data_IF_184145333714
#
_entry.id   IF_184145333714
#
_cell.length_a   1.000
_cell.length_b   1.000
_cell.length_c   1.000
_cell.angle_alpha   90.00
_cell.angle_beta   90.00
_cell.angle_gamma   90.00
#
_symmetry.space_group_name_H-M   'P 1'
#
loop_
_entity.id
_entity.type
_entity.pdbx_description
1 polymer ?
#
# COMPACT_ATOMS: atom_id res chain seq x y z
N UNK A 1 -5.37 0.22 14.82
CA UNK A 1 -5.01 -0.52 15.48
C UNK A 1 -3.65 -1.50 14.86
N UNK A 2 -3.37 -1.44 13.60
CA UNK A 2 -2.59 -1.71 12.93
C UNK A 2 -0.88 -1.22 13.98
N UNK A 3 -0.08 -2.05 13.72
CA UNK A 3 1.77 -1.79 15.18
C UNK A 3 2.70 -2.43 13.82
N UNK A 4 3.30 -2.54 13.95
CA UNK A 4 4.86 -3.44 13.32
C UNK A 4 5.32 -2.30 11.94
N UNK A 5 6.37 -2.65 11.62
CA UNK A 5 7.27 -2.55 10.28
C UNK A 5 6.98 -3.30 9.44
N UNK A 6 6.61 -2.88 7.81
CA UNK A 6 6.57 -3.43 6.74
C UNK A 6 7.14 -3.10 5.83
N UNK A 7 8.21 -4.18 4.89
CA UNK A 7 8.61 -3.46 3.82
C UNK A 7 8.02 -4.37 2.22
N UNK A 8 7.78 -3.63 1.35
CA UNK A 8 7.14 -3.68 0.02
C UNK A 8 8.74 -4.04 -0.79
N UNK A 9 8.07 -5.25 -1.73
CA UNK A 9 9.40 -5.86 -2.18
C UNK A 9 8.88 -5.94 -3.93
N UNK A 10 7.62 -5.31 -3.80
CA UNK A 10 6.91 -5.15 -5.59
C UNK A 10 6.98 -3.55 -5.99
N UNK A 11 8.04 -3.27 -6.92
CA UNK A 11 7.71 -1.86 -7.11
C UNK A 11 6.69 -1.52 -8.29
N UNK A 12 6.27 -0.18 -7.49
CA UNK A 12 4.91 0.20 -8.40
C UNK A 12 4.90 1.54 -9.30
N UNK A 13 4.23 1.86 -9.63
CA UNK A 13 4.10 2.98 -10.93
C UNK A 13 2.70 3.93 -10.25
N UNK A 14 2.10 4.30 -9.42
CA UNK A 14 0.96 4.97 -9.57
C UNK A 14 1.28 6.36 -9.77
N UNK A 15 0.14 7.15 -10.83
CA UNK A 15 0.17 7.89 -11.56
C UNK A 15 1.76 7.94 -12.43
N UNK A 16 2.21 7.42 -12.80
CA UNK A 16 2.89 7.10 -13.37
C UNK A 16 4.47 7.25 -12.81
N UNK A 17 4.40 7.53 -11.58
CA UNK A 17 5.55 7.91 -10.22
C UNK A 17 6.15 6.85 -10.12
N UNK A 18 7.62 6.24 -10.52
CA UNK A 18 7.86 5.34 -9.62
C UNK A 18 8.39 5.07 -8.36
N UNK A 19 7.64 4.18 -7.66
CA UNK A 19 7.93 4.25 -6.64
C UNK A 19 8.38 2.40 -5.75
N UNK A 20 9.48 2.49 -5.43
CA UNK A 20 10.18 0.91 -4.79
C UNK A 20 11.00 0.92 -3.73
N UNK A 21 11.16 -0.03 -2.74
CA UNK A 21 11.49 -0.42 -1.82
C UNK A 21 10.76 0.37 -0.42
N UNK A 22 9.36 0.77 -0.29
CA UNK A 22 9.15 1.28 0.58
C UNK A 22 8.62 0.80 1.62
N UNK A 23 8.84 1.44 2.89
CA UNK A 23 8.96 0.64 4.28
C UNK A 23 7.91 2.36 5.37
N UNK A 24 7.00 1.31 5.93
CA UNK A 24 6.27 1.84 6.85
C UNK A 24 6.17 1.16 8.10
N UNK A 25 6.63 2.02 8.99
CA UNK A 25 5.89 1.91 10.88
C UNK A 25 4.66 2.35 10.73
N UNK A 26 3.78 1.32 11.30
CA UNK A 26 2.93 1.71 12.25
C UNK A 26 2.55 1.70 13.67
N UNK A 27 2.23 2.76 14.50
CA UNK A 27 1.76 2.94 15.53
C UNK A 27 -0.21 3.41 15.57
N UNK A 28 -0.56 2.46 16.59
CA UNK A 28 -1.57 2.61 16.73
C UNK A 28 -2.88 2.72 15.53
N UNK A 29 -2.95 2.02 14.76
CA UNK A 29 -3.31 2.03 13.37
C UNK A 29 -2.73 3.20 11.99
N UNK A 30 -2.09 3.99 12.83
CA UNK A 30 -1.16 5.26 11.72
C UNK A 30 0.26 4.61 11.59
N UNK A 31 0.50 5.43 10.17
CA UNK A 31 2.09 5.41 9.91
C UNK A 31 3.10 6.29 10.50
N UNK A 32 3.57 5.83 11.54
CA UNK A 32 4.58 7.41 11.85
C UNK A 32 5.68 7.36 11.56
N UNK A 33 5.94 6.09 10.84
CA UNK A 33 7.54 6.60 9.57
C UNK A 33 7.53 5.98 8.22
N UNK A 34 8.01 6.68 7.40
CA UNK A 34 7.76 5.99 5.52
C UNK A 34 8.92 6.40 5.53
N UNK A 35 9.89 5.82 4.60
CA UNK A 35 10.90 5.63 3.88
C UNK A 35 10.49 5.07 2.26
N UNK A 36 10.93 5.56 1.42
CA UNK A 36 11.01 4.70 0.01
C UNK A 36 12.68 4.24 -0.25
N UNK A 37 13.39 3.72 -1.28
CA UNK A 37 14.09 3.70 -1.81
C UNK A 37 14.07 4.82 -2.92
N UNK A 38 13.22 4.62 -3.72
CA UNK A 38 12.54 5.58 -5.19
C UNK A 38 11.10 5.85 -4.79
N UNK A 39 10.91 6.90 -4.74
CA UNK A 39 10.03 8.16 -5.15
C UNK A 39 9.07 8.37 -3.62
N UNK A 40 10.24 8.70 -3.02
CA UNK A 40 9.82 8.93 -1.38
C UNK A 40 9.49 10.60 -1.63
N UNK A 41 9.51 11.75 -2.28
CA UNK A 41 8.86 12.70 -2.42
C UNK A 41 7.15 12.44 -2.93
N UNK A 42 7.22 11.40 -3.46
CA UNK A 42 5.67 10.91 -3.75
C UNK A 42 4.71 10.38 -2.74
N UNK A 43 5.70 9.69 -2.23
CA UNK A 43 5.04 8.61 -1.22
C UNK A 43 5.17 10.05 0.36
N UNK A 44 5.71 10.64 0.30
CA UNK A 44 5.32 11.58 1.28
C UNK A 44 4.03 12.62 0.94
N UNK A 45 4.28 13.11 -0.05
CA UNK A 45 3.07 13.52 -0.64
C UNK A 45 1.57 12.96 -0.54
N UNK A 46 2.02 11.45 -0.98
CA UNK A 46 0.26 10.63 -1.03
C UNK A 46 -0.10 10.82 0.49
N UNK A 47 1.07 10.43 1.71
CA UNK A 47 0.60 10.12 2.67
C UNK A 47 0.19 11.64 3.82
N UNK A 48 0.38 12.86 3.10
CA UNK A 48 0.32 14.07 3.68
C UNK A 48 -1.26 14.19 2.86
N UNK A 49 -2.20 13.68 1.88
CA UNK A 49 -3.30 14.05 1.05
C UNK A 49 -3.96 14.47 1.75
N UNK A 50 -4.87 13.59 2.89
CA UNK A 50 -5.70 14.00 4.21
C UNK A 50 -5.55 13.12 5.56
N UNK A 51 -6.32 12.77 6.91
CA UNK A 51 -5.76 12.16 7.69
C UNK A 51 -6.31 10.55 7.69
N UNK A 52 -7.02 10.09 6.33
CA UNK A 52 -7.12 8.41 6.59
C UNK A 52 -5.86 7.82 5.49
N UNK A 53 -4.97 8.89 5.08
CA UNK A 53 -3.70 8.44 3.79
C UNK A 53 -2.81 7.74 4.66
N UNK A 54 -2.62 7.79 6.10
CA UNK A 54 -1.41 7.33 7.19
C UNK A 54 -2.42 5.88 7.94
N UNK A 55 -3.37 5.67 7.30
CA UNK A 55 -4.02 4.53 7.74
C UNK A 55 -4.43 3.22 6.65
N UNK A 56 -4.51 2.11 7.04
CA UNK A 56 -5.00 0.87 5.88
C UNK A 56 -5.91 1.10 5.49
N UNK A 57 -6.42 0.93 4.62
CA UNK A 57 -7.60 0.80 3.68
C UNK A 57 -7.96 -0.55 3.39
N UNK A 58 -6.84 -1.71 3.00
CA UNK A 58 -7.03 -2.77 2.59
C UNK A 58 -5.76 -3.65 2.66
N UNK A 59 -6.33 -5.26 3.09
CA UNK A 59 -4.88 -5.95 3.19
C UNK A 59 -5.89 -7.40 2.43
N UNK A 60 -4.63 -7.80 1.45
CA UNK A 60 -5.23 -8.52 0.41
C UNK A 60 -4.46 -9.50 0.21
N UNK A 61 -4.54 -10.67 0.17
CA UNK A 61 -4.14 -12.41 -0.40
C UNK A 61 -4.08 -12.25 -1.44
N UNK A 62 -3.43 -12.43 -2.24
CA UNK A 62 -2.74 -13.03 -3.93
C UNK A 62 -3.02 -14.74 -3.81
N UNK A 63 -4.22 -14.96 -4.83
CA UNK A 63 -4.32 -16.48 -4.47
C UNK A 63 -3.96 -16.68 -6.90
N UNK A 64 -3.39 -16.11 -7.08
CA UNK A 64 -3.27 -16.19 -8.46
C UNK A 64 -2.19 -16.63 -8.68
N UNK A 65 -1.34 -18.33 -8.55
CA UNK A 65 -0.16 -19.00 -8.71
C UNK A 65 -0.03 -19.33 -10.08
N UNK A 66 -0.71 -18.68 -11.33
CA UNK A 66 -0.31 -18.39 -12.07
C UNK A 66 0.48 -16.92 -12.87
N UNK A 67 0.25 -16.60 -11.67
CA UNK A 67 1.88 -14.95 -12.10
C UNK A 67 2.54 -15.37 -11.17
N UNK A 68 3.89 -15.82 -11.76
CA UNK A 68 5.15 -16.39 -10.77
C UNK A 68 6.03 -14.79 -10.87
N UNK A 69 6.14 -13.77 -11.21
CA UNK A 69 6.96 -12.51 -11.59
C UNK A 69 6.34 -11.20 -11.37
N UNK A 70 6.31 -10.28 -10.97
CA UNK A 70 5.89 -8.87 -11.32
C UNK A 70 5.88 -8.39 -12.87
N UNK A 71 4.42 -7.77 -12.80
CA UNK A 71 4.09 -7.83 -14.05
C UNK A 71 4.48 -6.37 -14.29
N UNK A 72 4.63 -5.23 -13.56
CA UNK A 72 4.24 -3.42 -13.40
C UNK A 72 2.95 -3.18 -13.51
N UNK A 73 2.27 -3.82 -13.46
CA UNK A 73 0.74 -3.81 -13.26
C UNK A 73 -0.40 -4.17 -12.35
N UNK A 74 -0.42 -3.02 -11.77
CA UNK A 74 -0.95 -3.12 -10.17
C UNK A 74 -2.06 -4.07 -10.31
N UNK A 75 -2.77 -4.35 -10.77
CA UNK A 75 -3.65 -5.34 -10.95
C UNK A 75 -3.94 -6.63 -11.03
N UNK A 76 -2.76 -6.72 -11.86
CA UNK A 76 -2.02 -8.29 -12.04
C UNK A 76 -1.16 -8.53 -10.70
N UNK A 77 -0.36 -7.59 -10.29
CA UNK A 77 0.40 -7.78 -9.18
C UNK A 77 0.20 -8.01 -8.09
N UNK A 78 -1.04 -7.23 -7.79
CA UNK A 78 -2.42 -7.55 -6.20
C UNK A 78 -2.20 -9.16 -6.26
N UNK A 79 -2.48 -9.69 -7.57
CA UNK A 79 -2.95 -11.21 -7.46
C UNK A 79 -2.07 -12.02 -7.42
N UNK A 80 -0.56 -12.28 -7.22
CA UNK A 80 0.45 -12.75 -7.35
C UNK A 80 0.16 -14.01 -6.17
N UNK A 81 0.32 -15.07 -6.31
CA UNK A 81 -0.11 -16.59 -5.65
C UNK A 81 1.01 -16.54 -4.37
N UNK A 82 0.34 -16.21 -3.12
CA UNK A 82 1.00 -16.51 -1.84
C UNK A 82 1.85 -14.78 -1.76
N UNK A 83 1.21 -13.96 -2.21
CA UNK A 83 1.93 -12.77 -1.69
C UNK A 83 0.74 -12.05 -0.72
N UNK A 84 0.97 -10.90 0.13
CA UNK A 84 0.24 -9.94 0.47
C UNK A 84 0.57 -8.48 0.01
N UNK A 85 -0.99 -7.94 -0.24
CA UNK A 85 -0.66 -6.02 -0.42
C UNK A 85 -0.98 -5.68 0.85
N UNK A 86 -1.12 -4.15 0.62
CA UNK A 86 -1.61 -3.68 1.65
C UNK A 86 -1.75 -2.32 0.89
N UNK A 87 -3.25 -1.87 0.83
CA UNK A 87 -3.09 -0.10 0.25
C UNK A 87 -3.51 0.35 1.88
N UNK A 88 -2.99 1.68 1.32
CA UNK A 88 -3.43 3.06 2.09
C UNK A 88 -4.23 3.73 2.04
N UNK A 89 -5.32 4.56 3.05
CA UNK A 89 -6.17 5.37 2.56
C UNK A 89 -7.42 4.51 2.77
N UNK A 90 -8.35 4.64 1.44
CA UNK A 90 -9.85 4.68 1.69
C UNK A 90 -10.14 2.86 1.68
N UNK A 91 -10.91 2.60 2.88
CA UNK A 91 -11.67 1.19 2.71
C UNK A 91 -12.69 1.65 1.77
N UNK A 92 -12.84 0.10 0.77
CA UNK A 92 -14.31 -0.03 0.44
C UNK A 92 -15.22 -0.70 1.57
N UNK A 93 -16.34 0.17 0.82
CA UNK A 93 -17.47 0.36 2.22
C UNK A 93 -18.42 -1.18 2.43
N UNK A 94 -18.17 -1.84 1.65
CA UNK A 94 -18.58 -3.17 1.23
C UNK A 94 -18.02 -4.06 1.84
N UNK A 95 -16.56 -3.69 2.83
CA UNK A 95 -15.66 -4.51 3.65
C UNK A 95 -16.22 -3.98 5.37
N UNK A 96 -17.07 -3.33 5.45
CA UNK A 96 -17.09 -2.91 6.37
C UNK A 96 -16.18 -1.41 7.18
N UNK A 97 -15.16 -1.30 6.33
CA UNK A 97 -13.88 -0.49 7.03
C UNK A 97 -14.87 0.65 6.81
N UNK A 98 -13.77 2.03 7.77
CA UNK A 98 -14.24 3.18 8.27
C UNK A 98 -13.58 4.10 7.69
N UNK A 99 -12.61 3.66 7.12
CA UNK A 99 -11.02 4.44 6.83
C UNK A 99 -11.40 5.57 5.29
N UNK A 100 -11.61 6.61 5.62
CA UNK A 100 -12.13 7.75 4.24
C UNK A 100 -10.66 8.15 4.31
N UNK A 101 -10.57 8.67 2.78
CA UNK A 101 -9.29 8.93 2.61
C UNK A 101 -9.80 9.29 0.46
N UNK A 102 -8.75 10.00 0.05
CA UNK A 102 -8.53 10.51 -1.68
C UNK A 102 -7.80 9.33 -1.87
N UNK A 103 -6.87 8.86 -1.32
CA UNK A 103 -5.93 7.68 -1.81
C UNK A 103 -6.48 6.22 -1.27
N UNK A 104 -6.59 5.38 -2.21
CA UNK A 104 -6.78 4.52 -2.16
C UNK A 104 -5.00 3.04 -2.65
#
# INVERSE_FOLDING_TARGET
SAAGTVRFTVRSSPAGVDVDGVELTFRDGEVVEARAATGEDYLRAALATDDGAKRLGEVGIGTNFGIDRPTGTILFDEKIGGTVHLALGRSYPETGGKNASAVH
#
